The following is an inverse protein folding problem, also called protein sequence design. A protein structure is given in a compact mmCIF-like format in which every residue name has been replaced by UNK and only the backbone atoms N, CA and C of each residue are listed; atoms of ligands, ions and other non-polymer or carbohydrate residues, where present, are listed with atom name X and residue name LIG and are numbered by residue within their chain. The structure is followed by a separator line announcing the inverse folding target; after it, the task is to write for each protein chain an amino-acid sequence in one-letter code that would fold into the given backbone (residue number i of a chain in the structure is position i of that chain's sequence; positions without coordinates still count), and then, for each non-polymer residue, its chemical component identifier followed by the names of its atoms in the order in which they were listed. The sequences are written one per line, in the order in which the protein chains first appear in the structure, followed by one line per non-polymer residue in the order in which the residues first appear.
data_IF_912561074200
#
_entry.id   IF_912561074200
#
_cell.length_a   1.000
_cell.length_b   1.000
_cell.length_c   1.000
_cell.angle_alpha   90.00
_cell.angle_beta   90.00
_cell.angle_gamma   90.00
#
_symmetry.space_group_name_H-M   'P 1'
#
loop_
_entity.id
_entity.type
_entity.pdbx_description
1 polymer ?
#
# COMPACT_ATOMS: atom_id res chain seq x y z
N UNK A 1 -6.94 -8.28 9.10
CA UNK A 1 -7.05 -6.55 10.16
C UNK A 1 -8.59 -6.80 10.89
N UNK A 2 -8.43 -6.12 11.70
CA UNK A 2 -9.56 -5.44 12.68
C UNK A 2 -9.80 -3.61 12.72
N UNK A 3 -10.86 -4.02 12.70
CA UNK A 3 -11.20 -2.37 12.91
C UNK A 3 -12.24 -1.61 13.86
N UNK A 4 -11.61 -0.90 14.88
CA UNK A 4 -12.54 -1.06 15.95
C UNK A 4 -13.85 0.47 15.54
N UNK A 5 -15.11 -0.11 15.63
CA UNK A 5 -16.09 0.61 15.45
C UNK A 5 -17.22 1.39 16.12
N UNK A 6 -16.79 2.79 16.87
CA UNK A 6 -16.72 3.45 18.18
C UNK A 6 -19.00 3.07 18.03
N UNK A 7 -19.37 3.67 17.25
CA UNK A 7 -21.24 3.01 17.24
C UNK A 7 -21.61 1.83 17.24
N UNK A 8 -20.95 0.81 17.41
CA UNK A 8 -21.28 -0.55 18.10
C UNK A 8 -20.46 -1.48 18.88
N UNK A 9 -19.41 -0.62 19.22
CA UNK A 9 -18.05 -0.54 20.74
C UNK A 9 -17.75 -2.01 20.39
N UNK A 10 -17.52 -2.07 19.23
CA UNK A 10 -16.89 -3.70 18.71
C UNK A 10 -15.51 -3.87 17.85
N UNK A 11 -14.63 -4.29 17.83
CA UNK A 11 -13.98 -4.65 16.89
C UNK A 11 -14.84 -5.87 15.65
N UNK A 12 -14.53 -4.97 14.39
CA UNK A 12 -14.95 -5.79 12.92
C UNK A 12 -13.77 -6.64 12.43
N UNK A 13 -14.22 -7.64 11.62
CA UNK A 13 -12.91 -8.09 10.62
C UNK A 13 -12.98 -7.80 9.54
N UNK A 14 -12.00 -7.14 8.99
CA UNK A 14 -11.68 -6.46 7.50
C UNK A 14 -11.17 -7.49 6.97
N UNK A 15 -11.77 -8.15 5.72
CA UNK A 15 -10.96 -8.99 4.74
C UNK A 15 -9.75 -7.99 3.73
N UNK A 16 -9.01 -8.69 3.17
CA UNK A 16 -7.46 -7.30 2.80
C UNK A 16 -7.88 -7.18 1.89
N UNK A 17 -8.64 -7.52 0.29
CA UNK A 17 -9.18 -7.42 -0.64
C UNK A 17 -9.94 -5.88 -0.89
N UNK A 18 -10.97 -5.77 0.34
CA UNK A 18 -11.89 -4.78 0.83
C UNK A 18 -11.16 -3.43 0.52
N UNK A 19 -11.80 -2.35 -0.02
CA UNK A 19 -12.13 -1.11 0.24
C UNK A 19 -11.88 -0.70 1.83
N UNK A 20 -10.82 0.15 1.76
CA UNK A 20 -10.52 0.93 3.25
C UNK A 20 -11.46 2.09 3.54
N UNK A 21 -12.34 1.76 4.26
CA UNK A 21 -13.37 3.04 4.40
C UNK A 21 -14.01 3.92 2.92
N UNK A 22 -13.91 3.06 2.00
CA UNK A 22 -15.19 3.61 0.89
C UNK A 22 -13.50 4.52 -0.23
N UNK A 23 -12.68 4.06 0.37
CA UNK A 23 -11.06 4.80 -0.51
C UNK A 23 -10.46 3.98 -1.40
N UNK A 24 -9.98 4.45 -2.36
CA UNK A 24 -9.51 3.65 -3.59
C UNK A 24 -8.35 2.89 -3.25
N UNK A 25 -7.79 2.93 -1.96
CA UNK A 25 -6.75 1.67 -0.89
C UNK A 25 -7.45 0.78 -0.81
N UNK A 26 -6.98 -0.15 -0.63
CA UNK A 26 -7.23 -1.76 0.28
C UNK A 26 -7.28 -1.86 1.62
N UNK A 27 -8.08 -2.74 2.30
CA UNK A 27 -7.45 -2.76 3.75
C UNK A 27 -5.72 -3.28 3.69
N UNK A 28 -5.36 -3.59 2.86
CA UNK A 28 -4.17 -4.75 2.91
C UNK A 28 -3.54 -3.74 2.40
N UNK A 29 -3.33 -2.43 1.75
CA UNK A 29 -2.28 -1.31 1.44
C UNK A 29 -2.32 -0.51 2.61
N UNK A 30 -3.11 -0.78 3.58
CA UNK A 30 -2.77 -0.21 5.13
C UNK A 30 -2.59 -0.50 6.18
N UNK A 31 -2.55 -1.94 6.21
CA UNK A 31 -1.95 -3.01 7.40
C UNK A 31 -0.76 -4.02 6.91
N UNK A 32 -0.36 -4.29 5.56
CA UNK A 32 0.97 -4.41 4.81
C UNK A 32 1.41 -3.45 4.13
N UNK A 33 2.56 -3.15 4.43
CA UNK A 33 3.56 -2.15 3.71
C UNK A 33 4.07 -2.65 2.87
N UNK A 34 4.98 -3.84 3.29
CA UNK A 34 5.95 -4.85 2.50
C UNK A 34 5.16 -5.89 1.50
N UNK A 35 5.83 -5.29 0.28
CA UNK A 35 5.72 -6.41 -0.53
C UNK A 35 6.39 -7.80 -0.75
N UNK A 36 7.18 -7.62 -0.23
CA UNK A 36 8.62 -9.00 -0.34
C UNK A 36 7.35 -9.95 0.65
N UNK A 37 6.67 -9.88 1.16
CA UNK A 37 5.87 -10.63 2.03
C UNK A 37 5.35 -11.55 1.39
N UNK A 38 4.33 -11.01 0.41
CA UNK A 38 3.02 -11.31 -0.32
C UNK A 38 3.42 -11.72 -1.73
N UNK A 39 4.08 -11.23 -2.41
CA UNK A 39 4.66 -10.90 -4.05
C UNK A 39 6.24 -11.45 -4.28
N UNK A 40 6.13 -12.01 -5.39
CA UNK A 40 7.75 -12.60 -5.96
C UNK A 40 7.74 -11.54 -6.76
N UNK A 41 9.52 -10.77 -7.22
CA UNK A 41 9.36 -9.84 -7.75
C UNK A 41 10.31 -10.42 -8.95
N UNK A 42 10.24 -9.70 -10.16
CA UNK A 42 11.08 -9.73 -11.36
C UNK A 42 11.32 -8.61 -11.75
N UNK A 43 12.46 -7.95 -12.66
CA UNK A 43 13.03 -7.55 -13.19
C UNK A 43 12.55 -7.19 -15.05
N UNK A 44 11.36 -6.82 -15.23
CA UNK A 44 10.85 -7.17 -16.73
C UNK A 44 11.94 -6.36 -17.52
N UNK A 45 12.18 -5.31 -17.51
CA UNK A 45 12.20 -4.08 -17.95
C UNK A 45 13.49 -3.39 -17.32
N UNK A 46 14.32 -2.42 -18.07
CA UNK A 46 15.48 -1.84 -17.82
C UNK A 46 15.29 -0.46 -18.61
N UNK A 47 15.30 0.63 -18.14
CA UNK A 47 15.75 2.22 -19.07
C UNK A 47 16.66 2.52 -18.04
N UNK A 48 17.46 3.31 -19.00
CA UNK A 48 18.21 4.20 -18.61
C UNK A 48 18.36 4.93 -17.07
N UNK A 49 17.19 5.59 -16.17
CA UNK A 49 17.10 5.58 -14.90
C UNK A 49 15.46 5.49 -14.13
N UNK A 50 15.72 4.18 -14.33
CA UNK A 50 14.78 3.46 -14.35
C UNK A 50 14.23 1.30 -14.42
N UNK A 51 13.68 1.19 -13.67
CA UNK A 51 13.61 -0.46 -13.75
C UNK A 51 11.67 -0.44 -13.73
N UNK A 52 11.56 -1.52 -14.34
CA UNK A 52 10.26 -2.17 -13.99
C UNK A 52 10.44 -3.41 -13.43
N UNK A 53 10.01 -3.45 -11.88
CA UNK A 53 9.55 -4.63 -11.47
C UNK A 53 8.05 -5.15 -11.57
N UNK A 54 7.62 -6.44 -11.66
CA UNK A 54 6.51 -7.06 -11.69
C UNK A 54 6.43 -7.99 -10.50
N UNK A 55 5.40 -7.62 -10.02
CA UNK A 55 5.16 -8.06 -8.60
C UNK A 55 4.53 -9.41 -8.79
N UNK A 56 4.37 -10.69 -8.42
CA UNK A 56 3.31 -11.56 -8.92
C UNK A 56 2.95 -12.17 -7.37
N UNK A 57 1.72 -11.91 -6.93
CA UNK A 57 1.22 -12.80 -5.27
C UNK A 57 1.44 -14.29 -5.39
N UNK A 58 1.85 -14.13 -4.20
CA UNK A 58 2.34 -15.66 -3.67
C UNK A 58 1.25 -16.57 -3.88
N UNK A 59 0.13 -15.55 -3.25
CA UNK A 59 -1.21 -16.44 -2.83
C UNK A 59 -2.25 -15.40 -3.38
N UNK A 60 -3.39 -15.87 -3.35
CA UNK A 60 -4.69 -15.90 -4.05
C UNK A 60 -5.59 -15.06 -3.25
N UNK A 61 -5.20 -14.76 -1.90
CA UNK A 61 -6.07 -13.91 -0.59
C UNK A 61 -5.55 -12.68 -0.24
N UNK A 62 -4.68 -12.26 -1.42
CA UNK A 62 -4.13 -11.04 -1.39
C UNK A 62 -4.69 -9.50 -2.26
N UNK A 63 -5.13 -8.29 -2.12
CA UNK A 63 -5.81 -7.60 -2.66
C UNK A 63 -5.32 -7.44 -4.25
N UNK A 64 -4.59 -7.73 -4.83
CA UNK A 64 -4.23 -7.62 -6.33
C UNK A 64 -2.91 -9.07 -6.69
N UNK A 65 -3.43 -9.49 -7.97
CA UNK A 65 -2.79 -10.73 -7.85
C UNK A 65 -1.14 -10.20 -8.97
N UNK A 66 -0.97 -9.04 -9.45
CA UNK A 66 0.12 -8.27 -9.67
C UNK A 66 0.44 -7.28 -9.80
N UNK A 67 1.40 -6.74 -9.88
CA UNK A 67 1.65 -5.24 -9.88
C UNK A 67 2.78 -4.68 -10.52
N UNK A 68 2.72 -3.93 -11.39
CA UNK A 68 3.89 -3.56 -12.12
C UNK A 68 4.47 -1.95 -11.82
N UNK A 69 5.78 -1.95 -11.35
CA UNK A 69 6.47 -1.02 -10.30
C UNK A 69 7.36 -0.46 -10.75
N UNK A 70 7.07 0.86 -11.74
CA UNK A 70 8.71 1.53 -12.22
C UNK A 70 9.60 1.86 -10.61
N UNK A 71 10.20 1.49 -10.58
CA UNK A 71 11.48 2.06 -9.74
C UNK A 71 12.23 2.91 -10.42
N UNK A 72 12.93 4.43 -9.61
CA UNK A 72 13.59 4.64 -10.08
C UNK A 72 15.80 4.17 -9.96
N UNK A 73 16.41 4.08 -10.13
CA UNK A 73 17.45 3.21 -10.41
C UNK A 73 18.36 3.96 -9.41
N UNK A 74 18.44 5.13 -9.08
CA UNK A 74 19.71 6.11 -8.18
C UNK A 74 18.96 5.97 -6.71
N UNK A 75 17.83 6.91 -7.16
CA UNK A 75 16.76 6.97 -5.54
C UNK A 75 16.05 5.22 -4.68
N UNK A 76 16.07 4.47 -5.78
CA UNK A 76 15.64 3.05 -5.15
C UNK A 76 14.30 3.34 -4.50
N UNK A 77 13.55 4.31 -5.34
CA UNK A 77 11.80 4.17 -5.06
C UNK A 77 10.77 4.28 -6.12
N UNK A 78 9.68 3.76 -5.81
CA UNK A 78 9.01 3.45 -6.86
C UNK A 78 8.09 5.35 -7.27
N UNK A 79 8.07 5.07 -8.51
CA UNK A 79 7.48 6.38 -9.21
C UNK A 79 6.20 6.38 -9.74
N UNK A 80 5.87 5.19 -10.11
CA UNK A 80 4.41 4.57 -9.92
C UNK A 80 4.03 3.08 -10.05
N UNK A 81 2.85 2.72 -9.44
CA UNK A 81 3.01 1.28 -9.74
C UNK A 81 1.05 1.19 -9.78
N UNK A 82 1.28 0.11 -11.08
CA UNK A 82 -0.18 -0.71 -11.71
C UNK A 82 -0.48 -1.58 -11.07
N UNK A 83 -1.76 -2.00 -10.50
CA UNK A 83 -2.37 -2.80 -10.06
C UNK A 83 -2.94 -3.34 -10.48
N UNK A 84 -3.11 -4.67 -10.59
CA UNK A 84 -3.98 -5.62 -11.51
C UNK A 84 -5.12 -6.85 -10.78
N UNK A 85 -6.27 -7.01 -10.93
CA UNK A 85 -6.84 -7.39 -10.19
C UNK A 85 -6.69 -9.30 -10.75
N UNK A 86 -7.42 -9.71 -9.97
CA UNK A 86 -7.52 -11.52 -10.67
C UNK A 86 -8.01 -11.62 -12.02
N UNK A 87 -8.75 -10.80 -12.79
CA UNK A 87 -9.25 -10.90 -14.21
C UNK A 87 -7.60 -10.38 -14.83
N UNK A 88 -6.73 -9.96 -14.78
CA UNK A 88 -5.56 -9.74 -15.21
C UNK A 88 -6.55 -7.87 -15.91
N UNK A 89 -6.98 -7.22 -15.40
CA UNK A 89 -7.36 -5.70 -15.52
C UNK A 89 -7.04 -5.04 -14.64
N UNK A 90 -6.31 -3.65 -15.07
CA UNK A 90 -5.80 -2.62 -14.14
C UNK A 90 -6.92 -2.25 -13.33
N UNK A 91 -7.08 -2.53 -12.12
CA UNK A 91 -8.26 -1.79 -11.07
C UNK A 91 -7.51 -0.66 -10.45
N UNK A 92 -6.02 0.15 -10.47
CA UNK A 92 -5.58 0.94 -9.25
C UNK A 92 -4.04 1.08 -10.00
N UNK A 93 -4.09 2.57 -9.94
CA UNK A 93 -2.74 3.22 -10.42
C UNK A 93 -2.73 3.93 -9.42
N UNK A 94 -1.57 4.15 -9.05
CA UNK A 94 -0.71 4.61 -7.50
C UNK A 94 0.62 5.48 -8.07
N UNK A 95 -0.04 6.68 -8.20
CA UNK A 95 1.86 7.62 -8.45
C UNK A 95 2.27 8.47 -6.45
N UNK A 96 3.72 8.07 -6.46
CA UNK A 96 4.72 8.61 -5.58
C UNK A 96 4.99 9.99 -5.79
N UNK A 97 5.23 10.31 -5.30
CA UNK A 97 5.76 12.27 -4.87
C UNK A 97 6.22 13.12 -3.94
N UNK A 98 6.83 13.98 -4.02
CA UNK A 98 7.69 14.90 -3.11
C UNK A 98 8.50 14.33 -2.01
N UNK A 99 9.44 13.46 -2.62
CA UNK A 99 10.48 12.48 -1.50
C UNK A 99 10.94 13.07 -0.86
N UNK A 100 10.99 12.98 0.10
CA UNK A 100 12.12 13.56 1.12
C UNK A 100 12.15 12.41 2.48
N UNK A 101 13.56 13.35 2.97
CA UNK A 101 14.09 12.29 4.49
C UNK A 101 13.33 12.46 5.31
N UNK A 102 12.78 11.53 5.77
CA UNK A 102 11.38 11.40 6.73
C UNK A 102 12.23 10.07 7.86
N UNK A 103 11.98 10.05 9.51
CA UNK A 103 12.28 8.96 9.51
C UNK A 103 13.38 8.37 9.11
N UNK A 104 14.76 9.21 8.87
CA UNK A 104 16.20 8.70 8.34
C UNK A 104 16.42 7.58 7.31
N UNK A 105 15.09 7.95 6.32
CA UNK A 105 14.29 6.75 5.11
C UNK A 105 13.98 7.99 4.13
N UNK A 106 14.74 8.03 3.03
CA UNK A 106 13.48 8.94 1.87
C UNK A 106 12.53 8.28 1.59
N UNK A 107 11.40 8.95 1.17
CA UNK A 107 10.10 8.21 1.07
C UNK A 107 9.08 9.24 0.40
N UNK A 108 8.58 8.43 -0.70
CA UNK A 108 7.52 9.49 -0.91
C UNK A 108 6.28 10.45 0.11
N UNK A 109 6.29 11.26 0.44
CA UNK A 109 5.54 12.44 1.08
C UNK A 109 3.98 12.44 1.01
N UNK A 110 3.89 12.09 -0.75
CA UNK A 110 2.52 12.25 -1.70
C UNK A 110 1.97 11.40 -2.18
N UNK A 111 1.12 10.44 -1.61
CA UNK A 111 0.82 9.14 -2.71
C UNK A 111 -0.90 9.44 -2.83
N UNK A 112 -0.79 9.45 -4.44
CA UNK A 112 -2.55 9.47 -5.30
C UNK A 112 -2.44 7.92 -5.56
N UNK A 113 -3.74 7.68 -5.39
CA UNK A 113 -4.28 6.28 -6.12
C UNK A 113 -5.83 6.60 -6.85
N UNK A 114 -5.46 5.99 -7.90
CA UNK A 114 -6.68 6.73 -8.50
C UNK A 114 -7.55 5.33 -9.01
N UNK A 115 -8.52 4.93 -8.69
CA UNK A 115 -9.78 3.80 -9.46
C UNK A 115 -9.20 3.71 -11.05
N UNK A 116 -8.72 2.79 -11.79
CA UNK A 116 -9.35 2.86 -13.22
C UNK A 116 -10.44 2.10 -13.43
N UNK A 117 -11.47 1.56 -12.82
CA UNK A 117 -12.89 1.29 -13.32
C UNK A 117 -13.52 2.45 -13.02
N UNK A 118 -13.70 3.41 -12.26
CA UNK A 118 -14.81 4.63 -11.87
C UNK A 118 -13.71 5.73 -11.80
N UNK A 119 -13.70 6.60 -13.21
CA UNK A 119 -13.51 7.39 -13.58
C UNK A 119 -13.39 8.70 -12.74
N UNK A 120 -12.33 9.41 -12.43
CA UNK A 120 -12.31 10.55 -11.49
C UNK A 120 -12.00 10.33 -10.16
N UNK A 121 -12.28 8.98 -9.94
CA UNK A 121 -12.59 8.68 -8.38
C UNK A 121 -10.78 8.69 -7.89
N UNK A 122 -10.55 9.24 -6.75
CA UNK A 122 -9.06 8.97 -6.38
C UNK A 122 -9.13 9.17 -5.03
N UNK A 123 -7.62 8.74 -4.12
CA UNK A 123 -7.49 9.13 -3.26
C UNK A 123 -6.32 9.58 -2.86
N UNK A 124 -6.36 10.72 -2.35
CA UNK A 124 -4.78 11.04 -1.62
C UNK A 124 -4.15 10.74 -0.28
N UNK A 125 -2.93 10.57 -0.06
CA UNK A 125 -2.74 10.27 1.27
C UNK A 125 -1.01 10.75 1.13
N UNK A 126 -0.87 12.12 2.23
CA UNK A 126 0.36 12.72 3.03
C UNK A 126 0.63 12.74 4.12
N UNK A 127 1.88 12.53 4.16
CA UNK A 127 2.84 11.88 4.97
C UNK A 127 3.25 13.19 6.09
N UNK A 128 2.84 13.94 6.79
CA UNK A 128 2.95 15.34 7.77
C UNK A 128 4.13 14.73 8.56
N UNK A 129 3.93 13.88 9.55
CA UNK A 129 5.45 13.60 9.96
C UNK A 129 5.43 12.48 10.25
N UNK A 130 6.39 11.53 10.71
CA UNK A 130 6.87 10.15 11.31
C UNK A 130 7.79 10.10 12.24
N UNK A 131 7.59 9.55 13.27
CA UNK A 131 9.05 9.26 14.18
C UNK A 131 9.00 7.80 14.30
N UNK A 132 10.56 7.46 13.96
CA UNK A 132 11.24 6.48 14.32
C UNK A 132 10.78 6.16 15.89
N UNK A 133 10.04 5.38 16.10
CA UNK A 133 10.24 4.25 17.99
C UNK A 133 10.95 3.18 17.77
N UNK A 134 11.81 3.02 18.97
CA UNK A 134 12.76 1.77 19.19
C UNK A 134 12.39 0.95 19.10
N UNK A 135 11.40 0.78 20.19
CA UNK A 135 10.33 -0.06 20.79
C UNK A 135 8.77 0.06 20.33
N UNK A 136 7.77 -0.44 20.02
CA UNK A 136 6.32 -0.44 20.05
C UNK A 136 5.68 -1.64 20.63
N UNK A 137 5.70 -0.95 22.15
CA UNK A 137 4.87 -2.51 22.69
C UNK A 137 4.01 -2.97 22.46
N UNK A 138 3.78 -4.52 22.15
CA UNK A 138 3.18 -5.62 21.70
C UNK A 138 1.62 -5.17 21.97
N UNK A 139 1.42 -4.81 23.32
CA UNK A 139 -0.15 -4.65 24.06
C UNK A 139 -0.71 -3.93 22.82
N UNK A 140 -0.37 -2.88 22.37
CA UNK A 140 -0.82 -1.77 21.02
C UNK A 140 -1.77 -2.87 20.19
N UNK A 141 -0.93 -3.66 19.87
CA UNK A 141 -1.45 -4.76 18.82
C UNK A 141 -1.97 -5.63 19.00
N UNK A 142 -2.54 -5.62 20.53
CA UNK A 142 -3.96 -6.83 21.16
C UNK A 142 -4.79 -5.89 20.98
N UNK A 143 -6.19 -6.93 20.35
CA UNK A 143 -7.62 -6.55 20.07
C UNK A 143 -8.33 -5.88 21.59
N UNK A 144 -7.78 -6.37 22.32
CA UNK A 144 -8.61 -6.16 23.51
C UNK A 144 -8.16 -4.97 24.23
N UNK A 145 -6.89 -4.14 23.58
CA UNK A 145 -6.96 -2.38 23.52
C UNK A 145 -7.79 -1.61 22.72
N UNK A 146 -8.31 -1.96 21.26
CA UNK A 146 -9.19 -1.46 20.80
C UNK A 146 -10.56 -0.76 21.20
N UNK A 147 -10.18 0.50 20.84
CA UNK A 147 -11.77 1.16 21.72
C UNK A 147 -11.18 1.75 23.04
N UNK A 148 -10.05 1.70 23.78
CA UNK A 148 -9.58 2.12 24.91
C UNK A 148 -9.19 3.74 24.62
#
# INVERSE_FOLDING_TARGET
LWMYMPNISRPIRLTKSRSFMGSTFSNEDISDTSWENNYDAEITKVRKDSVLLVLAAKRRDVSYARIEMWVNEEKRFPVEAHYYGLSGRQVRKMSFSNVKEMAGRLRPLDMKMEDMLEEGAYTEVKLISMEELKEVPDYYFDQTQMGR
#
